data_IF_031038926594
#
_entry.id   IF_031038926594
#
_cell.length_a   1.000
_cell.length_b   1.000
_cell.length_c   1.000
_cell.angle_alpha   90.00
_cell.angle_beta   90.00
_cell.angle_gamma   90.00
#
_symmetry.space_group_name_H-M   'P 1'
#
loop_
_entity.id
_entity.type
_entity.pdbx_description
1 polymer ?
#
# COMPACT_ATOMS: atom_id res chain seq x y z
N UNK A 1 3.59 12.83 -23.30
CA UNK A 1 4.02 11.98 -22.41
C UNK A 1 4.30 13.36 -21.24
N UNK A 2 3.73 13.06 -19.56
CA UNK A 2 3.71 13.97 -18.57
C UNK A 2 5.57 13.74 -17.99
N UNK A 3 6.17 14.64 -17.78
CA UNK A 3 7.61 14.24 -16.95
C UNK A 3 7.59 13.50 -15.70
N UNK A 4 7.97 12.47 -15.44
CA UNK A 4 8.08 12.02 -14.33
C UNK A 4 8.82 12.61 -13.10
N UNK A 5 7.88 12.62 -12.57
CA UNK A 5 8.42 13.36 -11.02
C UNK A 5 7.69 12.66 -9.63
N UNK A 6 7.94 12.54 -8.43
CA UNK A 6 7.56 12.16 -7.56
C UNK A 6 5.96 12.50 -7.35
N UNK A 7 5.54 13.03 -7.81
CA UNK A 7 3.99 13.56 -7.59
C UNK A 7 3.46 12.56 -8.77
N UNK A 8 3.71 12.22 -9.97
CA UNK A 8 3.37 11.62 -11.13
C UNK A 8 3.48 10.20 -10.60
N UNK A 9 4.52 9.45 -10.21
CA UNK A 9 4.92 8.75 -9.86
C UNK A 9 3.99 7.83 -9.11
N UNK A 10 3.86 8.22 -7.68
CA UNK A 10 3.63 7.72 -6.97
C UNK A 10 2.14 7.89 -6.20
N UNK A 11 1.49 9.28 -7.19
CA UNK A 11 -0.29 9.35 -7.16
C UNK A 11 -0.76 9.78 -8.35
N UNK A 12 -0.51 10.57 -8.94
CA UNK A 12 -0.98 10.81 -10.34
C UNK A 12 -0.67 10.39 -11.77
N UNK A 13 -0.38 9.56 -11.65
CA UNK A 13 -0.44 8.27 -12.54
C UNK A 13 -1.36 7.52 -12.57
N UNK A 14 -2.07 7.10 -13.87
CA UNK A 14 -3.41 6.33 -13.84
C UNK A 14 -2.79 5.00 -13.17
N UNK A 15 -1.51 4.31 -13.11
CA UNK A 15 -1.43 3.31 -12.69
C UNK A 15 -1.32 3.61 -10.98
N UNK A 16 -0.47 4.37 -10.62
CA UNK A 16 -0.53 4.19 -9.18
C UNK A 16 -2.13 4.86 -8.63
N UNK A 17 -2.79 5.89 -9.43
CA UNK A 17 -3.90 6.15 -8.69
C UNK A 17 -4.88 4.80 -9.01
N UNK A 18 -4.84 4.45 -9.46
CA UNK A 18 -5.89 2.97 -9.80
C UNK A 18 -5.42 1.61 -8.48
N UNK A 19 -4.02 1.93 -8.45
CA UNK A 19 -3.32 1.30 -7.45
C UNK A 19 -3.66 1.51 -5.86
N UNK A 20 -3.77 2.75 -5.61
CA UNK A 20 -3.72 3.66 -4.22
C UNK A 20 -5.77 3.25 -4.12
N UNK A 21 -5.95 3.33 -4.88
CA UNK A 21 -7.84 3.03 -5.18
C UNK A 21 -8.32 1.91 -4.50
N UNK A 22 -7.41 0.64 -5.18
CA UNK A 22 -7.73 -0.82 -4.37
C UNK A 22 -6.96 -1.08 -3.20
N UNK A 23 -6.23 -0.34 -2.81
CA UNK A 23 -5.22 -0.29 -1.64
C UNK A 23 -6.58 0.03 -0.31
N UNK A 24 -6.99 1.52 -0.28
CA UNK A 24 -7.80 2.35 0.32
C UNK A 24 -9.46 1.67 0.39
N UNK A 25 -9.61 0.91 -1.02
CA UNK A 25 -10.93 -0.29 -0.79
C UNK A 25 -10.33 -1.53 -0.13
N UNK A 26 -9.21 -2.22 -0.18
CA UNK A 26 -8.78 -3.34 0.65
C UNK A 26 -9.16 -2.87 2.10
N UNK A 27 -8.73 -1.69 2.51
CA UNK A 27 -8.78 -0.99 3.95
C UNK A 27 -10.64 -0.74 4.31
N UNK A 28 -11.24 -1.19 3.29
CA UNK A 28 -13.02 -0.40 3.43
C UNK A 28 -12.62 1.20 3.70
N UNK A 29 -12.02 1.64 3.52
CA UNK A 29 -12.17 3.22 3.64
C UNK A 29 -12.45 4.09 2.35
N UNK A 30 -14.23 4.23 2.28
CA UNK A 30 -14.71 4.53 1.70
C UNK A 30 -14.45 5.84 1.78
N UNK A 31 -13.33 6.67 1.38
CA UNK A 31 -13.41 7.91 0.67
C UNK A 31 -12.23 8.42 -0.87
N UNK A 32 -12.89 9.62 -1.21
CA UNK A 32 -11.77 9.50 -2.67
C UNK A 32 -10.07 9.64 -2.32
N UNK A 33 -9.41 8.82 -3.02
CA UNK A 33 -8.15 8.74 -2.40
C UNK A 33 -7.45 10.02 -3.43
N UNK A 34 -6.46 10.80 -2.53
CA UNK A 34 -5.74 11.91 -2.75
C UNK A 34 -4.92 11.87 -3.64
N UNK A 35 -4.61 12.50 -4.92
CA UNK A 35 -3.92 12.09 -6.14
C UNK A 35 -2.04 12.30 -5.23
N UNK A 36 -2.04 13.30 -4.19
CA UNK A 36 -0.50 13.78 -4.08
C UNK A 36 -0.29 12.47 -2.55
N UNK A 37 1.35 12.19 -2.92
CA UNK A 37 1.69 11.46 -2.13
C UNK A 37 1.71 11.92 -0.83
N UNK A 38 1.66 12.70 -0.36
CA UNK A 38 1.71 13.25 0.95
C UNK A 38 0.35 13.27 1.86
N UNK A 39 -0.19 13.64 1.25
CA UNK A 39 -1.84 13.67 1.40
C UNK A 39 -2.47 12.26 1.91
N UNK A 40 -2.03 11.19 0.73
CA UNK A 40 -2.14 9.61 0.60
C UNK A 40 -1.42 9.45 2.08
N UNK A 41 -0.33 9.44 2.04
CA UNK A 41 0.63 9.66 3.01
C UNK A 41 0.06 9.81 4.94
N UNK A 42 -0.57 11.45 4.61
CA UNK A 42 -1.21 11.52 6.20
C UNK A 42 -2.63 10.93 6.50
N UNK A 43 -3.30 10.23 5.14
CA UNK A 43 -3.98 8.82 5.58
C UNK A 43 -3.97 7.68 6.58
N UNK A 44 -2.33 7.24 6.11
CA UNK A 44 -2.01 6.33 7.04
C UNK A 44 -1.36 6.58 8.45
N UNK A 45 -1.15 8.27 8.46
CA UNK A 45 -0.50 9.04 9.52
C UNK A 45 -1.72 9.18 10.71
N UNK A 46 -3.07 9.76 9.88
CA UNK A 46 -3.54 10.17 10.92
C UNK A 46 -5.08 9.63 11.74
N UNK A 47 -5.08 9.49 13.19
CA UNK A 47 -6.42 9.24 13.55
C UNK A 47 -6.55 7.59 13.87
N UNK A 48 -5.76 7.25 13.78
CA UNK A 48 -5.87 5.65 14.53
C UNK A 48 -4.81 5.37 15.79
N UNK A 49 -5.79 5.60 16.94
CA UNK A 49 -5.11 4.43 18.30
C UNK A 49 -3.61 4.65 18.52
N UNK A 50 -3.66 3.46 18.97
CA UNK A 50 -1.87 3.71 19.19
C UNK A 50 -0.85 3.66 18.51
N UNK A 51 0.72 3.40 19.26
CA UNK A 51 1.24 3.32 17.89
C UNK A 51 1.74 1.92 17.39
N UNK A 52 0.91 1.15 17.94
CA UNK A 52 0.74 -0.31 17.29
C UNK A 52 0.35 -0.15 15.49
N UNK A 53 -0.65 0.60 16.07
CA UNK A 53 -1.60 1.06 14.87
C UNK A 53 -1.10 1.85 13.36
N UNK A 54 -0.56 2.77 14.19
CA UNK A 54 -0.17 3.41 13.25
C UNK A 54 1.50 2.39 12.72
N UNK A 55 2.25 1.61 13.31
CA UNK A 55 3.48 1.12 12.53
C UNK A 55 2.89 0.11 11.68
N UNK A 56 1.69 -1.01 11.78
CA UNK A 56 1.23 -1.27 10.67
C UNK A 56 0.73 -0.98 9.61
N UNK A 57 -0.28 0.42 9.97
CA UNK A 57 -0.40 1.17 9.07
C UNK A 57 0.70 1.80 7.69
N UNK A 58 1.71 2.39 8.49
CA UNK A 58 3.69 2.69 7.61
C UNK A 58 3.74 1.20 7.37
N UNK A 59 3.55 0.45 7.45
CA UNK A 59 4.24 -0.56 7.29
C UNK A 59 3.84 -0.93 5.95
N UNK A 60 2.30 -0.96 5.87
CA UNK A 60 1.68 -1.56 4.34
C UNK A 60 2.00 -0.16 3.36
N UNK A 61 2.12 0.97 3.96
CA UNK A 61 2.38 2.72 3.25
C UNK A 61 3.98 2.26 2.52
N UNK A 62 4.55 1.91 3.30
CA UNK A 62 5.92 1.73 2.50
C UNK A 62 6.32 0.50 1.63
N UNK A 63 5.20 -0.46 2.13
CA UNK A 63 5.22 -1.59 0.62
C UNK A 63 4.93 -1.71 -0.07
N UNK A 64 3.61 -0.61 -0.23
CA UNK A 64 2.72 0.01 -1.13
C UNK A 64 4.20 1.20 -2.60
N UNK A 65 4.62 2.18 -2.13
CA UNK A 65 5.85 2.54 -2.09
C UNK A 65 6.70 2.01 -2.52
N UNK A 66 7.34 1.33 -2.15
CA UNK A 66 8.02 0.37 -2.93
C UNK A 66 7.91 -0.34 -4.07
N UNK A 67 6.96 -1.04 -3.75
CA UNK A 67 6.27 -1.33 -5.19
C UNK A 67 5.91 -0.93 -6.29
N UNK A 68 5.70 0.10 -6.05
CA UNK A 68 5.56 1.63 -6.89
C UNK A 68 6.44 1.67 -8.01
N UNK A 69 7.57 2.10 -6.49
CA UNK A 69 9.12 2.05 -7.17
C UNK A 69 10.09 0.95 -7.93
N UNK A 70 9.66 -0.05 -7.77
CA UNK A 70 10.22 -1.36 -8.46
C UNK A 70 9.84 -1.65 -9.54
N UNK A 71 7.99 -1.64 -9.73
CA UNK A 71 6.91 -1.66 -11.13
C UNK A 71 8.01 -0.61 -11.49
N UNK A 72 8.16 0.58 -11.63
CA UNK A 72 8.78 1.66 -12.61
C UNK A 72 10.50 0.89 -12.67
N UNK A 73 11.09 0.81 -11.92
CA UNK A 73 12.22 0.06 -12.12
C UNK A 73 12.01 -1.14 -13.69
N UNK A 74 11.18 -2.06 -12.99
CA UNK A 74 11.16 -3.32 -14.13
C UNK A 74 10.22 -3.20 -15.40
N UNK A 75 9.78 -1.80 -15.02
CA UNK A 75 9.52 -1.39 -16.94
C UNK A 75 10.03 -0.45 -17.54
N UNK A 76 11.57 0.22 -16.59
CA UNK A 76 12.30 0.87 -17.49
C UNK A 76 13.66 -0.08 -18.10
N UNK A 77 14.06 -1.04 -17.09
CA UNK A 77 15.27 -2.30 -17.36
C UNK A 77 15.11 -3.71 -17.63
N UNK A 78 13.48 -4.02 -17.37
CA UNK A 78 13.04 -4.97 -17.78
C UNK A 78 12.13 -5.66 -19.01
N UNK A 79 11.52 -4.14 -19.15
CA UNK A 79 10.46 -4.11 -20.25
C UNK A 79 9.19 -5.02 -19.63
N UNK A 80 8.85 -5.01 -18.12
CA UNK A 80 8.13 -6.14 -18.08
C UNK A 80 6.51 -4.30 -17.79
N UNK A 81 5.07 -5.11 -18.34
CA UNK A 81 4.11 -4.22 -18.27
C UNK A 81 3.64 -4.43 -16.98
N UNK A 82 3.43 -3.72 -15.76
CA UNK A 82 2.42 -4.20 -14.44
C UNK A 82 0.98 -4.47 -14.80
N UNK A 83 0.30 -5.29 -13.97
CA UNK A 83 -0.83 -5.77 -13.92
C UNK A 83 -1.21 -5.05 -12.17
N UNK A 84 -1.99 -4.15 -12.30
CA UNK A 84 -2.31 -3.59 -11.59
C UNK A 84 -2.77 -4.53 -9.80
N UNK A 85 -3.45 -5.37 -10.78
CA UNK A 85 -4.17 -7.19 -9.12
C UNK A 85 -2.56 -7.58 -8.81
N UNK A 86 -2.36 -8.02 -9.71
CA UNK A 86 -0.93 -8.90 -9.37
C UNK A 86 -0.01 -8.28 -8.40
N UNK A 87 0.07 -6.51 -8.77
CA UNK A 87 0.89 -5.72 -8.10
C UNK A 87 0.41 -5.71 -6.68
N UNK A 88 -0.95 -5.13 -6.78
CA UNK A 88 -1.94 -5.93 -5.21
C UNK A 88 -1.59 -6.56 -4.25
N UNK A 89 -2.07 -7.63 -4.95
CA UNK A 89 -1.58 -9.57 -4.50
C UNK A 89 -0.09 -9.46 -3.55
N UNK A 90 1.10 -9.05 -4.57
CA UNK A 90 2.53 -8.94 -3.64
C UNK A 90 2.32 -7.79 -2.73
N UNK A 91 2.16 -6.38 -2.61
CA UNK A 91 1.56 -5.87 -1.86
C UNK A 91 1.08 -6.42 -0.42
N UNK A 92 -0.09 -7.39 -0.77
CA UNK A 92 -0.88 -7.49 0.30
C UNK A 92 0.25 -9.42 0.73
N UNK A 93 0.85 -9.63 -0.03
CA UNK A 93 1.31 -10.88 0.26
C UNK A 93 2.49 -10.04 1.35
N UNK A 94 3.07 -9.26 0.58
CA UNK A 94 5.01 -8.46 1.50
C UNK A 94 4.32 -8.05 2.66
N UNK A 95 3.29 -7.22 2.62
CA UNK A 95 3.00 -5.93 3.72
C UNK A 95 2.34 -7.61 5.27
N UNK A 96 1.75 -8.33 4.64
CA UNK A 96 1.87 -9.52 5.43
C UNK A 96 2.84 -10.05 6.35
N UNK A 97 4.04 -10.52 5.18
CA UNK A 97 5.32 -11.14 5.64
C UNK A 97 5.51 -9.92 7.07
N UNK A 98 5.98 -8.76 6.79
CA UNK A 98 6.49 -7.85 8.02
C UNK A 98 5.71 -7.99 8.99
N UNK A 99 4.24 -8.05 8.80
CA UNK A 99 3.30 -8.02 10.22
C UNK A 99 3.84 -8.85 11.28
N UNK A 100 4.09 -10.40 10.29
CA UNK A 100 4.26 -11.72 11.10
C UNK A 100 5.71 -11.38 11.43
N UNK A 101 6.95 -11.11 10.83
CA UNK A 101 7.79 -10.97 11.30
C UNK A 101 8.30 -9.75 12.20
N UNK A 102 7.53 -9.32 12.12
CA UNK A 102 8.23 -7.59 13.35
C UNK A 102 6.91 -8.07 14.74
N UNK A 103 6.29 -9.36 14.35
CA UNK A 103 5.22 -9.63 15.52
C UNK A 103 4.30 -8.49 16.10
N UNK A 104 3.81 -7.18 14.88
CA UNK A 104 3.43 -6.44 15.08
C UNK A 104 1.87 -6.83 14.95
N UNK A 105 1.27 -7.84 15.45
CA UNK A 105 0.11 -8.21 15.77
C UNK A 105 -0.08 -9.86 16.13
N UNK A 106 -0.91 -10.47 16.67
CA UNK A 106 -1.48 -11.96 17.16
C UNK A 106 -1.31 -12.23 15.82
N UNK A 107 -0.91 -13.63 16.04
CA UNK A 107 -0.69 -14.35 14.65
C UNK A 107 -1.70 -14.38 13.51
N UNK A 108 -1.97 -13.96 12.43
CA UNK A 108 -3.00 -13.74 11.71
C UNK A 108 -2.87 -13.97 10.04
N UNK A 109 -3.39 -15.04 9.61
CA UNK A 109 -3.05 -15.43 8.51
C UNK A 109 -3.58 -14.65 7.29
N UNK A 110 -2.66 -15.25 6.47
CA UNK A 110 -2.56 -14.30 4.97
C UNK A 110 -4.06 -13.87 4.67
N UNK A 111 -5.21 -15.11 4.81
CA UNK A 111 -6.41 -14.91 4.50
C UNK A 111 -7.18 -13.64 5.48
N UNK A 112 -6.81 -13.82 6.50
CA UNK A 112 -7.19 -12.67 7.67
C UNK A 112 -6.83 -11.23 7.35
N UNK A 113 -5.89 -11.44 6.70
CA UNK A 113 -4.85 -10.36 6.39
C UNK A 113 -5.73 -9.45 5.06
N UNK A 114 -6.00 -10.11 3.87
CA UNK A 114 -6.64 -9.81 2.75
C UNK A 114 -8.45 -9.70 3.04
N UNK A 115 -8.63 -10.19 4.37
CA UNK A 115 -10.10 -9.88 4.31
C UNK A 115 -10.45 -8.88 5.43
N UNK A 116 -9.91 -8.69 6.77
CA UNK A 116 -10.12 -7.98 7.51
C UNK A 116 -8.39 -7.04 7.96
N UNK A 117 -7.71 -6.40 6.99
CA UNK A 117 -6.45 -5.40 7.25
C UNK A 117 -6.63 -4.88 8.74
N UNK A 118 -7.59 -4.39 8.83
CA UNK A 118 -7.49 -3.47 9.96
C UNK A 118 -7.77 -4.27 11.70
N UNK A 119 -8.21 -4.84 11.42
CA UNK A 119 -8.62 -5.92 12.52
C UNK A 119 -7.05 -6.84 13.06
N UNK A 120 -6.63 -7.12 11.88
CA UNK A 120 -4.99 -7.63 11.98
C UNK A 120 -3.79 -6.53 12.75
N UNK A 121 -4.34 -5.47 12.19
CA UNK A 121 -3.39 -4.31 13.12
C UNK A 121 -3.53 -4.04 14.24
N UNK A 122 -4.80 -3.97 14.97
CA UNK A 122 -5.41 -3.96 15.76
C UNK A 122 -5.27 -5.22 17.08
N UNK A 123 -4.89 -6.50 16.48
CA UNK A 123 -4.83 -7.85 17.31
C UNK A 123 -3.44 -7.21 17.68
#
# INVERSE_FOLDING_TARGET
MHLECEGHLFGWCAFASSLWSKVFKWFGWDVAVPRDPLEIFRRFCTGRGSGKILKGLLAVWHVVVGAIWKLRNDLIFNSQVPVVDDVLHRIISTSWKWLVDKKMGSVCSLYEWKTYPMDCIRR
#
